data_IF_327357945034
#
_entry.id   IF_327357945034
#
_cell.length_a   1.000
_cell.length_b   1.000
_cell.length_c   1.000
_cell.angle_alpha   90.00
_cell.angle_beta   90.00
_cell.angle_gamma   90.00
#
_symmetry.space_group_name_H-M   'P 1'
#
loop_
_entity.id
_entity.type
_entity.pdbx_description
1 polymer ?
#
# COMPACT_ATOMS: atom_id res chain seq x y z
N UNK A 1 -31.82 -91.36 14.32
CA UNK A 1 -32.47 -90.59 14.84
C UNK A 1 -32.27 -89.15 14.84
N UNK A 2 -33.52 -88.70 14.64
CA UNK A 2 -33.94 -86.86 14.74
C UNK A 2 -33.02 -86.07 14.93
N UNK A 3 -32.32 -85.50 13.95
CA UNK A 3 -33.07 -83.65 13.82
C UNK A 3 -33.22 -82.85 14.75
N UNK A 4 -32.88 -81.53 14.65
CA UNK A 4 -33.21 -80.53 13.39
C UNK A 4 -31.82 -78.85 13.86
N UNK A 5 -31.61 -78.52 12.92
CA UNK A 5 -30.36 -77.24 12.61
C UNK A 5 -31.80 -75.68 12.79
N UNK A 6 -31.29 -74.90 12.50
CA UNK A 6 -30.71 -73.72 12.72
C UNK A 6 -30.87 -72.23 12.44
N UNK A 7 -30.35 -71.16 12.55
CA UNK A 7 -30.60 -69.84 11.74
C UNK A 7 -29.67 -68.91 12.26
N UNK A 8 -28.22 -68.31 11.62
CA UNK A 8 -27.94 -67.60 10.69
C UNK A 8 -28.72 -66.10 10.96
N UNK A 9 -28.41 -65.09 10.69
CA UNK A 9 -26.65 -64.84 9.97
C UNK A 9 -26.58 -63.09 9.55
N UNK A 10 -25.73 -62.64 9.84
CA UNK A 10 -25.31 -60.96 8.71
C UNK A 10 -25.87 -59.38 9.39
N UNK A 11 -24.49 -59.05 10.26
CA UNK A 11 -24.08 -57.76 9.17
C UNK A 11 -25.20 -56.72 8.28
N UNK A 12 -25.03 -55.34 8.82
CA UNK A 12 -24.53 -54.23 7.77
C UNK A 12 -24.06 -52.72 8.38
N UNK A 13 -23.25 -52.10 8.49
CA UNK A 13 -23.01 -51.12 7.65
C UNK A 13 -23.58 -50.27 6.31
N UNK A 14 -23.38 -49.02 5.76
CA UNK A 14 -23.10 -47.52 6.40
C UNK A 14 -24.19 -46.33 5.91
N UNK A 15 -23.88 -45.18 6.17
CA UNK A 15 -24.21 -44.47 5.55
C UNK A 15 -24.67 -42.47 5.54
N UNK A 16 -24.17 -41.74 5.64
CA UNK A 16 -24.49 -40.05 5.04
C UNK A 16 -25.66 -39.34 5.72
N UNK A 17 -24.81 -38.46 5.72
CA UNK A 17 -25.23 -37.24 5.61
C UNK A 17 -25.86 -35.89 6.22
N UNK A 18 -25.81 -34.93 6.61
CA UNK A 18 -26.15 -33.22 6.54
C UNK A 18 -27.36 -33.08 7.00
N UNK A 19 -27.11 -32.22 7.98
CA UNK A 19 -27.78 -30.53 7.87
C UNK A 19 -28.21 -29.84 8.65
N UNK A 20 -27.41 -28.58 8.17
CA UNK A 20 -27.86 -27.14 9.08
C UNK A 20 -28.83 -26.86 10.37
N UNK A 21 -28.23 -25.38 10.61
CA UNK A 21 -28.45 -24.41 10.96
C UNK A 21 -29.67 -24.24 12.02
N UNK A 22 -29.30 -23.79 13.42
CA UNK A 22 -30.22 -23.45 14.62
C UNK A 22 -29.59 -21.65 14.24
N UNK A 23 -31.47 -20.99 14.45
CA UNK A 23 -31.26 -19.73 14.30
C UNK A 23 -32.05 -19.65 15.61
N UNK A 24 -31.24 -18.14 15.99
CA UNK A 24 -32.07 -17.36 16.90
C UNK A 24 -32.07 -15.86 16.56
N UNK A 25 -33.85 -15.77 16.83
CA UNK A 25 -34.38 -14.51 16.40
C UNK A 25 -34.23 -13.33 17.69
N UNK A 26 -33.73 -12.26 17.59
CA UNK A 26 -34.63 -11.25 18.57
C UNK A 26 -35.02 -10.02 17.61
N UNK A 27 -35.60 -9.24 18.03
CA UNK A 27 -36.25 -8.61 16.98
C UNK A 27 -35.71 -7.09 16.72
N UNK A 28 -36.40 -6.34 15.37
CA UNK A 28 -36.76 -5.57 14.99
C UNK A 28 -36.44 -4.05 15.88
N UNK A 29 -36.08 -3.18 15.63
CA UNK A 29 -36.60 -2.09 14.94
C UNK A 29 -36.22 -0.93 13.69
N UNK A 30 -37.58 -0.67 13.15
CA UNK A 30 -37.14 -0.01 11.84
C UNK A 30 -37.37 1.70 11.82
N UNK A 31 -36.83 2.29 10.59
CA UNK A 31 -36.89 3.53 9.85
C UNK A 31 -36.86 3.14 8.41
N UNK A 32 -37.70 3.36 7.90
CA UNK A 32 -38.35 4.14 6.86
C UNK A 32 -37.58 5.04 6.06
N UNK A 33 -37.42 5.33 4.60
CA UNK A 33 -37.50 4.96 3.75
C UNK A 33 -36.98 5.55 2.76
N UNK A 34 -36.32 5.52 0.95
CA UNK A 34 -36.35 6.17 -0.09
C UNK A 34 -35.80 5.00 -1.43
N UNK A 35 -37.20 5.59 -1.84
CA UNK A 35 -37.55 4.66 -3.38
C UNK A 35 -37.04 4.76 -4.10
N UNK A 36 -35.87 4.59 -5.12
CA UNK A 36 -35.83 5.00 -6.78
C UNK A 36 -35.95 3.46 -7.12
N UNK A 37 -37.07 3.66 -8.65
CA UNK A 37 -37.29 2.52 -9.49
C UNK A 37 -36.67 2.29 -10.21
N UNK A 38 -35.94 1.35 -10.75
CA UNK A 38 -35.82 1.16 -12.33
C UNK A 38 -36.84 0.81 -12.98
N UNK A 39 -37.62 0.49 -13.89
CA UNK A 39 -38.18 0.40 -15.04
C UNK A 39 -37.28 -0.94 -15.52
N UNK A 40 -38.07 -1.95 -15.72
CA UNK A 40 -37.28 -3.19 -16.71
C UNK A 40 -38.19 -3.29 -17.60
N UNK A 41 -37.78 -2.96 -18.81
CA UNK A 41 -38.35 -2.79 -20.39
C UNK A 41 -37.52 -4.34 -20.68
N UNK A 42 -38.23 -5.27 -21.58
CA UNK A 42 -37.94 -6.59 -22.37
C UNK A 42 -37.77 -6.06 -23.55
N UNK A 43 -36.41 -6.17 -24.27
CA UNK A 43 -36.74 -6.30 -25.27
C UNK A 43 -35.25 -7.44 -25.75
N UNK A 44 -35.99 -9.10 -26.61
CA UNK A 44 -34.98 -9.69 -27.17
C UNK A 44 -34.29 -9.02 -28.40
N UNK A 45 -33.65 -9.94 -28.92
CA UNK A 45 -33.56 -10.17 -30.55
C UNK A 45 -32.88 -12.19 -30.19
N UNK A 46 -33.31 -12.66 -31.14
CA UNK A 46 -33.07 -13.81 -31.94
C UNK A 46 -32.02 -14.51 -32.26
N UNK A 47 -31.70 -15.87 -31.65
CA UNK A 47 -30.38 -16.79 -31.77
C UNK A 47 -30.73 -16.81 -33.24
N UNK A 48 -29.83 -17.20 -33.94
CA UNK A 48 -28.91 -17.53 -35.13
C UNK A 48 -27.97 -18.47 -34.91
N UNK A 49 -28.22 -19.71 -34.99
CA UNK A 49 -27.21 -21.30 -35.42
C UNK A 49 -26.44 -21.44 -36.54
N UNK A 50 -26.07 -21.53 -36.76
CA UNK A 50 -24.87 -22.16 -38.11
C UNK A 50 -23.67 -23.21 -37.45
N UNK A 51 -24.07 -24.53 -37.80
CA UNK A 51 -22.90 -25.35 -37.58
C UNK A 51 -22.75 -25.50 -39.20
N UNK A 52 -21.16 -25.90 -39.38
CA UNK A 52 -21.00 -27.71 -39.57
C UNK A 52 -19.38 -27.80 -39.34
N UNK A 53 -19.33 -28.95 -38.77
CA UNK A 53 -18.57 -30.55 -39.37
C UNK A 53 -17.38 -29.71 -39.64
N UNK A 54 -15.84 -30.52 -38.40
CA UNK A 54 -15.76 -32.12 -38.63
C UNK A 54 -14.41 -31.88 -39.43
N UNK A 55 -13.00 -32.68 -39.17
CA UNK A 55 -12.57 -33.93 -39.63
C UNK A 55 -11.16 -33.08 -38.39
N UNK A 56 -10.78 -34.92 -38.10
CA UNK A 56 -9.64 -35.18 -37.58
C UNK A 56 -9.16 -36.09 -38.59
N UNK A 57 -7.39 -36.61 -38.48
CA UNK A 57 -6.27 -36.58 -37.63
C UNK A 57 -5.04 -36.13 -38.16
N UNK A 58 -4.15 -36.71 -38.02
CA UNK A 58 -2.58 -37.17 -38.19
C UNK A 58 -1.49 -35.97 -38.30
N UNK A 59 -0.16 -36.37 -38.24
CA UNK A 59 0.33 -37.69 -37.63
C UNK A 59 2.10 -36.59 -37.67
N UNK A 60 3.09 -37.62 -36.75
CA UNK A 60 4.73 -37.81 -37.18
C UNK A 60 5.29 -36.44 -36.60
N UNK A 61 6.46 -36.73 -35.15
CA UNK A 61 7.91 -35.71 -35.82
C UNK A 61 8.79 -37.15 -36.61
N UNK A 62 9.89 -36.36 -37.43
CA UNK A 62 11.32 -36.12 -36.36
C UNK A 62 12.76 -35.11 -36.63
N UNK A 63 13.14 -34.84 -36.08
CA UNK A 63 14.61 -34.50 -36.23
C UNK A 63 15.74 -34.36 -37.47
N UNK A 64 16.29 -33.54 -37.33
CA UNK A 64 17.68 -33.77 -37.24
C UNK A 64 18.80 -32.26 -37.70
N UNK A 65 19.41 -32.91 -36.37
CA UNK A 65 21.25 -31.77 -37.26
C UNK A 65 21.23 -30.54 -37.83
N UNK A 66 22.60 -29.82 -37.09
CA UNK A 66 23.93 -30.11 -37.09
C UNK A 66 24.85 -29.17 -36.41
N UNK A 67 25.53 -29.95 -35.02
CA UNK A 67 27.06 -29.46 -34.84
C UNK A 67 27.29 -28.32 -35.01
N UNK A 68 28.26 -27.65 -34.46
CA UNK A 68 29.05 -27.89 -33.53
C UNK A 68 30.24 -26.64 -32.87
N UNK A 69 30.49 -26.08 -31.42
CA UNK A 69 30.82 -25.87 -31.04
C UNK A 69 32.64 -25.79 -31.59
N UNK A 70 33.85 -25.00 -31.09
CA UNK A 70 33.84 -23.86 -30.01
C UNK A 70 34.72 -22.49 -30.01
N UNK A 71 34.31 -21.25 -29.45
CA UNK A 71 35.93 -21.05 -28.56
C UNK A 71 35.80 -19.82 -28.36
N UNK A 72 36.57 -19.61 -26.89
CA UNK A 72 36.83 -18.36 -26.19
C UNK A 72 37.76 -17.32 -26.71
N UNK A 73 38.10 -15.95 -26.92
CA UNK A 73 38.79 -14.99 -26.74
C UNK A 73 38.43 -13.59 -25.70
N UNK A 74 39.05 -13.30 -24.97
CA UNK A 74 39.24 -11.84 -24.13
C UNK A 74 39.90 -11.08 -25.07
N UNK A 75 39.58 -9.31 -24.90
CA UNK A 75 40.56 -8.32 -24.70
C UNK A 75 39.25 -6.87 -24.66
N UNK A 76 39.17 -6.20 -23.56
CA UNK A 76 39.89 -5.12 -23.20
C UNK A 76 39.97 -3.79 -24.22
N UNK A 77 39.42 -2.83 -23.16
CA UNK A 77 39.73 -1.27 -23.32
C UNK A 77 39.68 -0.40 -24.49
N UNK A 78 38.93 0.50 -24.53
CA UNK A 78 38.73 1.78 -25.20
C UNK A 78 39.13 2.98 -24.25
N UNK A 79 40.32 3.74 -24.63
CA UNK A 79 40.63 5.06 -24.26
C UNK A 79 40.40 6.44 -25.18
N UNK A 80 40.05 7.59 -25.60
CA UNK A 80 39.89 8.08 -25.58
C UNK A 80 40.48 8.89 -26.68
N UNK A 81 40.27 9.16 -27.98
CA UNK A 81 40.57 10.93 -28.42
C UNK A 81 40.53 11.47 -29.86
N UNK A 82 40.01 12.80 -29.61
CA UNK A 82 40.65 13.73 -30.50
C UNK A 82 40.44 13.36 -32.34
N UNK A 83 39.35 13.83 -32.88
CA UNK A 83 39.46 15.11 -34.11
C UNK A 83 39.96 14.90 -35.34
N UNK A 84 39.62 15.55 -36.44
CA UNK A 84 38.49 16.67 -36.56
C UNK A 84 38.04 16.22 -38.12
N UNK A 85 36.73 16.91 -38.45
CA UNK A 85 36.24 16.97 -39.89
C UNK A 85 35.45 18.71 -40.19
N UNK A 86 36.32 18.95 -41.04
CA UNK A 86 35.50 20.43 -41.54
C UNK A 86 34.15 20.35 -42.32
N UNK A 87 32.76 21.25 -41.52
CA UNK A 87 32.31 21.71 -42.75
C UNK A 87 31.86 21.49 -43.74
N UNK A 88 30.46 20.91 -43.87
CA UNK A 88 29.48 21.65 -44.97
C UNK A 88 28.29 21.56 -44.24
N UNK A 89 27.94 23.32 -44.49
CA UNK A 89 26.96 23.58 -43.80
C UNK A 89 25.05 23.11 -44.73
N UNK A 90 24.31 22.21 -43.72
CA UNK A 90 23.13 22.46 -43.60
C UNK A 90 22.34 22.40 -42.21
N UNK A 91 22.28 23.80 -42.13
CA UNK A 91 21.35 24.31 -40.39
C UNK A 91 19.73 23.06 -40.75
N UNK A 92 20.17 22.35 -39.64
CA UNK A 92 18.83 21.51 -39.44
C UNK A 92 18.35 22.13 -38.21
N UNK A 93 17.92 23.06 -37.37
CA UNK A 93 17.93 23.15 -36.42
C UNK A 93 16.80 22.38 -35.20
N UNK A 94 17.36 21.97 -34.01
CA UNK A 94 16.62 21.27 -32.91
C UNK A 94 14.88 21.91 -32.72
N UNK A 95 14.31 20.72 -32.21
CA UNK A 95 12.63 20.96 -31.74
C UNK A 95 12.50 22.67 -30.96
N UNK A 96 12.95 23.70 -31.48
CA UNK A 96 12.50 24.65 -30.37
C UNK A 96 11.24 25.13 -31.18
N UNK A 97 10.09 24.76 -31.01
CA UNK A 97 8.98 24.97 -32.02
C UNK A 97 7.26 25.12 -31.18
N UNK A 98 7.65 23.86 -29.99
CA UNK A 98 6.66 23.82 -29.16
C UNK A 98 5.54 25.26 -28.50
N UNK A 99 6.58 25.72 -27.94
CA UNK A 99 6.18 27.40 -27.01
C UNK A 99 5.44 28.51 -28.45
N UNK A 100 5.90 28.26 -29.42
CA UNK A 100 5.31 29.62 -30.71
C UNK A 100 3.86 28.98 -31.18
N UNK A 101 3.87 27.76 -31.28
CA UNK A 101 2.33 27.35 -32.05
C UNK A 101 1.19 27.81 -31.11
N UNK A 102 1.50 27.86 -29.33
CA UNK A 102 0.45 28.59 -28.66
C UNK A 102 0.51 29.92 -28.97
N UNK A 103 1.11 30.49 -29.23
CA UNK A 103 1.29 32.27 -29.52
C UNK A 103 0.52 32.80 -30.68
N UNK A 104 0.38 31.86 -31.68
CA UNK A 104 -0.50 31.70 -33.02
C UNK A 104 -1.48 31.89 -32.86
N UNK A 105 -2.60 31.74 -31.88
CA UNK A 105 -3.75 31.87 -32.03
C UNK A 105 -4.24 33.08 -31.04
N UNK A 106 -3.44 33.99 -30.81
CA UNK A 106 -3.83 35.51 -30.42
C UNK A 106 -3.75 36.54 -31.26
N UNK A 107 -4.79 36.37 -32.69
CA UNK A 107 -5.47 37.28 -33.38
C UNK A 107 -5.31 38.33 -32.81
N UNK A 108 -4.97 39.47 -33.54
CA UNK A 108 -4.84 41.08 -32.77
C UNK A 108 -6.36 41.57 -33.04
N UNK A 109 -7.07 40.60 -33.85
CA UNK A 109 -8.43 40.67 -33.98
C UNK A 109 -9.55 40.36 -33.00
N UNK A 110 -9.20 39.14 -32.44
CA UNK A 110 -9.54 38.69 -31.29
C UNK A 110 -9.86 39.91 -29.81
N UNK A 111 -8.70 40.34 -29.47
CA UNK A 111 -8.08 41.55 -28.63
C UNK A 111 -8.70 42.44 -28.88
N UNK A 112 -9.12 43.00 -30.27
CA UNK A 112 -9.45 44.29 -30.83
C UNK A 112 -10.86 44.08 -30.32
N UNK A 113 -11.70 43.11 -30.34
CA UNK A 113 -12.77 42.55 -30.15
C UNK A 113 -13.14 42.24 -28.66
N UNK A 114 -12.23 42.19 -28.03
CA UNK A 114 -12.39 42.34 -26.64
C UNK A 114 -12.19 43.93 -26.21
N UNK A 115 -11.61 44.72 -26.61
CA UNK A 115 -11.17 45.80 -26.52
C UNK A 115 -12.20 46.47 -26.65
N UNK A 116 -13.27 46.49 -27.41
CA UNK A 116 -14.60 46.80 -27.85
C UNK A 116 -15.58 46.77 -27.04
N UNK A 117 -15.64 45.65 -26.37
CA UNK A 117 -16.36 45.28 -25.12
C UNK A 117 -16.11 45.76 -23.77
N UNK A 118 -15.12 46.04 -23.30
CA UNK A 118 -14.49 47.02 -22.06
C UNK A 118 -15.75 47.93 -22.06
N UNK A 119 -16.43 47.75 -20.81
CA UNK A 119 -16.88 49.03 -20.05
C UNK A 119 -15.92 49.28 -19.49
N UNK A 120 -16.00 50.77 -18.82
CA UNK A 120 -15.23 51.49 -17.66
C UNK A 120 -15.23 50.66 -16.24
N UNK A 121 -16.11 50.05 -15.91
CA UNK A 121 -16.25 49.49 -15.01
C UNK A 121 -15.58 47.80 -14.82
N UNK A 122 -15.37 47.27 -15.85
CA UNK A 122 -14.64 45.77 -16.12
C UNK A 122 -13.06 46.52 -16.03
N UNK A 123 -12.82 47.33 -16.93
CA UNK A 123 -11.09 47.53 -16.71
C UNK A 123 -10.50 48.11 -15.19
N UNK A 124 -11.33 48.86 -14.22
CA UNK A 124 -11.59 49.23 -13.03
C UNK A 124 -11.46 47.63 -12.49
N UNK A 125 -12.34 46.75 -12.06
CA UNK A 125 -12.59 45.92 -11.82
C UNK A 125 -11.52 44.71 -11.65
N UNK A 126 -10.94 44.46 -13.19
CA UNK A 126 -9.55 43.87 -13.09
C UNK A 126 -8.38 44.58 -12.69
N UNK A 127 -7.95 45.95 -13.18
CA UNK A 127 -7.20 46.85 -12.47
C UNK A 127 -7.37 47.31 -10.47
N UNK A 128 -8.10 46.94 -10.15
CA UNK A 128 -8.45 46.93 -8.53
C UNK A 128 -7.82 45.57 -8.33
N UNK A 129 -8.18 44.55 -9.07
CA UNK A 129 -7.99 42.91 -9.01
C UNK A 129 -6.31 42.88 -9.22
N UNK A 130 -5.94 43.58 -10.24
CA UNK A 130 -4.58 43.23 -10.18
C UNK A 130 -3.45 43.92 -9.49
N UNK A 131 -3.99 44.99 -9.08
CA UNK A 131 -3.51 46.04 -7.98
C UNK A 131 -3.23 45.32 -6.49
N UNK A 132 -4.81 44.68 -5.79
CA UNK A 132 -4.36 44.05 -4.49
C UNK A 132 -3.75 42.34 -4.51
N UNK A 133 -3.80 42.06 -6.38
CA UNK A 133 -2.80 40.63 -6.44
C UNK A 133 -1.52 41.62 -6.46
N UNK A 134 -0.79 42.45 -6.74
CA UNK A 134 0.45 42.83 -6.92
C UNK A 134 0.85 43.34 -5.72
N UNK A 135 0.09 43.80 -4.45
CA UNK A 135 0.51 43.98 -3.16
C UNK A 135 0.51 42.91 -2.63
N UNK A 136 -0.54 41.69 -2.78
CA UNK A 136 -0.46 40.67 -1.70
C UNK A 136 1.25 39.40 -1.78
N UNK A 137 1.44 40.18 -3.70
CA UNK A 137 2.66 39.16 -4.07
C UNK A 137 3.77 40.21 -3.75
N UNK A 138 3.85 41.16 -3.58
CA UNK A 138 4.99 41.86 -2.72
C UNK A 138 5.19 42.08 -1.80
N UNK A 139 3.84 41.84 -0.86
CA UNK A 139 4.05 41.67 0.89
C UNK A 139 4.20 39.97 1.00
N UNK A 140 4.05 39.04 0.48
CA UNK A 140 4.07 37.58 -0.01
C UNK A 140 5.62 37.50 0.06
N UNK A 141 6.23 38.18 -0.94
CA UNK A 141 8.09 38.41 -1.19
C UNK A 141 8.69 38.96 -0.28
N UNK A 142 8.22 39.84 0.35
CA UNK A 142 9.13 40.62 1.76
C UNK A 142 8.67 39.33 2.73
N UNK A 143 7.48 38.98 3.10
CA UNK A 143 7.68 37.96 4.22
C UNK A 143 8.76 36.78 3.82
N UNK A 144 8.39 36.00 2.73
CA UNK A 144 9.60 34.98 1.86
C UNK A 144 11.27 35.33 1.76
N UNK A 145 11.99 36.66 1.63
CA UNK A 145 12.89 36.99 2.09
C UNK A 145 13.43 37.52 3.50
N UNK A 146 12.38 37.45 4.28
CA UNK A 146 12.84 38.00 5.62
C UNK A 146 13.22 36.72 6.59
N UNK A 147 14.74 36.87 6.58
CA UNK A 147 14.91 35.98 7.71
C UNK A 147 14.57 35.56 9.02
N UNK A 148 13.87 36.47 9.71
CA UNK A 148 13.34 36.35 11.02
C UNK A 148 11.77 35.46 10.71
N UNK A 149 11.28 35.58 9.53
CA UNK A 149 10.19 34.97 8.96
C UNK A 149 10.59 33.09 8.94
N UNK A 150 11.85 32.94 8.28
CA UNK A 150 12.51 31.74 7.97
C UNK A 150 12.84 31.50 9.86
N UNK A 151 13.31 32.50 10.14
CA UNK A 151 13.93 31.54 12.33
C UNK A 151 12.24 31.25 12.87
N UNK A 152 11.13 32.22 12.95
CA UNK A 152 9.90 31.90 13.49
C UNK A 152 9.15 30.71 12.82
N UNK A 153 9.34 30.41 11.64
CA UNK A 153 8.49 29.41 11.05
C UNK A 153 9.49 27.96 11.46
N UNK A 154 10.98 27.96 11.20
CA UNK A 154 11.69 26.88 11.63
C UNK A 154 11.87 26.43 13.00
N UNK A 155 11.22 27.36 14.22
CA UNK A 155 10.68 27.63 15.06
C UNK A 155 9.71 27.27 15.41
N UNK A 156 8.72 27.01 14.72
CA UNK A 156 7.55 26.06 14.61
C UNK A 156 7.57 24.63 14.36
N UNK A 157 8.56 24.49 13.30
CA UNK A 157 8.90 22.62 13.54
C UNK A 157 10.08 22.31 14.65
N UNK A 158 10.48 23.23 15.24
CA UNK A 158 11.21 22.80 15.77
C UNK A 158 10.61 22.78 17.53
N UNK A 159 9.63 23.26 18.01
CA UNK A 159 8.89 23.22 18.77
C UNK A 159 7.48 23.02 18.19
N UNK A 160 6.91 22.10 19.05
CA UNK A 160 5.65 21.07 18.25
C UNK A 160 4.55 21.82 18.39
N UNK A 161 3.94 22.64 17.80
CA UNK A 161 2.84 23.45 17.48
C UNK A 161 1.94 22.54 17.82
N UNK A 162 0.69 22.31 18.90
CA UNK A 162 -0.31 21.64 19.13
C UNK A 162 -1.40 22.31 18.13
N UNK A 163 -1.43 23.39 17.91
CA UNK A 163 -2.35 23.97 16.59
C UNK A 163 -2.41 23.41 15.36
N UNK A 164 -0.76 23.04 14.57
CA UNK A 164 -0.38 22.63 13.66
C UNK A 164 -1.01 20.72 13.86
N UNK A 165 -0.77 20.13 14.97
CA UNK A 165 -1.03 18.84 14.37
C UNK A 165 -2.86 18.54 14.97
N UNK A 166 -3.76 19.63 15.77
CA UNK A 166 -4.33 19.89 15.48
C UNK A 166 -4.98 19.81 14.25
N UNK A 167 -4.99 20.92 13.65
CA UNK A 167 -5.24 21.35 12.24
C UNK A 167 -5.02 20.08 11.04
N UNK A 168 -4.05 19.40 11.42
CA UNK A 168 -3.71 18.26 10.49
C UNK A 168 -4.70 16.96 10.83
N UNK A 169 -4.92 16.79 12.09
CA UNK A 169 -5.81 15.83 12.56
C UNK A 169 -7.35 16.02 12.34
N UNK A 170 -8.13 17.39 12.16
CA UNK A 170 -9.15 17.49 11.73
C UNK A 170 -9.46 18.20 10.32
N UNK A 171 -8.50 18.19 9.55
CA UNK A 171 -8.17 18.15 7.89
C UNK A 171 -8.62 16.92 8.01
N UNK A 172 -7.60 16.14 8.13
CA UNK A 172 -7.44 14.34 8.01
C UNK A 172 -8.72 14.04 8.14
N UNK A 173 -9.66 14.48 9.47
CA UNK A 173 -11.62 14.34 9.83
C UNK A 173 -11.85 14.26 8.48
N UNK A 174 -11.90 15.82 8.19
CA UNK A 174 -12.96 16.26 7.24
C UNK A 174 -12.28 14.86 5.84
N UNK A 175 -11.06 14.76 5.36
CA UNK A 175 -10.84 13.79 4.14
C UNK A 175 -11.01 12.17 4.47
N UNK A 176 -11.58 11.53 5.58
CA UNK A 176 -11.86 10.59 5.79
C UNK A 176 -13.43 10.25 5.56
N UNK A 177 -14.04 11.60 6.25
CA UNK A 177 -15.66 11.64 6.39
C UNK A 177 -16.20 11.71 4.55
N UNK A 178 -15.26 12.74 3.57
CA UNK A 178 -15.54 12.25 2.06
C UNK A 178 -14.68 11.07 1.91
N UNK A 179 -13.79 10.29 2.18
CA UNK A 179 -13.16 9.25 1.60
C UNK A 179 -14.28 8.00 1.88
N UNK A 180 -15.10 8.23 3.30
CA UNK A 180 -16.41 7.29 3.58
C UNK A 180 -17.40 7.27 2.68
N UNK A 181 -17.38 8.64 2.09
CA UNK A 181 -18.95 8.99 0.52
C UNK A 181 -18.26 8.23 -0.37
N UNK A 182 -17.00 8.22 -0.82
CA UNK A 182 -16.45 7.60 -2.35
C UNK A 182 -15.96 8.53 -2.80
N UNK A 183 -15.73 9.56 -2.73
CA UNK A 183 -15.18 11.13 -3.13
C UNK A 183 -14.13 11.58 -2.95
N UNK A 184 -13.29 10.74 -2.26
CA UNK A 184 -11.89 11.45 -1.97
C UNK A 184 -11.19 11.26 -3.25
N UNK A 185 -10.16 12.34 -3.11
CA UNK A 185 -8.82 12.39 -3.90
C UNK A 185 -8.11 11.61 -3.34
N UNK A 186 -7.04 10.95 -4.63
CA UNK A 186 -5.24 9.96 -3.77
C UNK A 186 -4.77 11.24 -3.05
N UNK A 187 -4.91 12.50 -2.94
CA UNK A 187 -4.64 13.56 -2.72
C UNK A 187 -5.04 13.34 -0.76
N UNK A 188 -6.16 13.17 -0.84
CA UNK A 188 -7.07 13.13 -0.02
C UNK A 188 -6.70 12.23 0.86
N UNK A 189 -6.46 11.16 0.42
CA UNK A 189 -6.18 9.66 0.89
C UNK A 189 -5.02 9.51 1.71
N UNK A 190 -3.90 10.36 1.03
CA UNK A 190 -2.77 10.54 1.36
C UNK A 190 -2.07 11.27 2.58
N UNK A 191 -3.19 12.50 2.61
CA UNK A 191 -3.76 13.05 4.16
C UNK A 191 -3.78 12.42 4.97
N UNK A 192 -4.67 11.42 5.18
CA UNK A 192 -5.63 10.63 5.81
C UNK A 192 -4.17 9.70 6.58
N UNK A 193 -3.70 9.06 5.59
CA UNK A 193 -2.44 8.15 6.13
C UNK A 193 -1.25 8.74 6.50
N UNK A 194 -0.99 9.86 5.87
CA UNK A 194 0.05 10.95 7.01
C UNK A 194 -0.05 11.59 7.94
N UNK A 195 -1.62 11.75 8.04
CA UNK A 195 -2.19 12.22 10.01
C UNK A 195 -2.20 11.12 10.76
N UNK A 196 -2.24 10.00 10.44
CA UNK A 196 -2.31 8.85 11.50
C UNK A 196 -0.82 8.61 11.09
N UNK A 197 0.34 8.74 10.74
CA UNK A 197 1.48 8.09 11.05
C UNK A 197 2.09 9.39 12.06
N UNK A 198 1.62 10.62 11.63
CA UNK A 198 2.30 11.92 12.67
C UNK A 198 1.86 11.57 14.13
N UNK A 199 0.30 11.43 13.97
CA UNK A 199 -0.32 11.10 15.48
C UNK A 199 0.69 9.87 15.88
N UNK A 200 1.03 9.05 15.41
CA UNK A 200 1.63 7.36 15.97
C UNK A 200 3.28 7.57 16.13
N UNK A 201 3.61 8.79 15.20
CA UNK A 201 5.33 8.50 15.74
C UNK A 201 5.52 10.20 16.26
N UNK A 202 4.62 10.80 15.60
CA UNK A 202 6.15 12.34 16.34
C UNK A 202 4.87 13.17 17.15
N UNK A 203 3.75 12.88 16.88
CA UNK A 203 3.04 13.67 18.01
C UNK A 203 3.43 13.09 19.51
N UNK A 204 4.06 11.68 19.64
CA UNK A 204 3.73 11.20 21.35
C UNK A 204 4.86 11.48 22.05
N UNK A 205 6.58 11.86 21.11
CA UNK A 205 7.64 11.94 21.56
C UNK A 205 7.99 13.25 21.36
N UNK A 206 7.12 14.39 20.77
CA UNK A 206 7.25 15.85 20.85
C UNK A 206 6.09 16.39 21.80
N UNK A 207 5.18 15.30 21.87
CA UNK A 207 4.27 15.61 23.58
C UNK A 207 5.04 15.48 24.82
N UNK A 208 5.76 14.85 25.33
CA UNK A 208 6.83 14.66 26.31
C UNK A 208 7.64 15.19 26.21
N UNK A 209 8.72 15.63 25.14
CA UNK A 209 10.19 16.53 25.07
C UNK A 209 9.65 18.07 24.99
N UNK A 210 8.35 18.47 24.47
CA UNK A 210 7.99 19.55 24.15
C UNK A 210 8.44 20.29 22.77
N UNK A 211 10.08 19.54 22.25
CA UNK A 211 10.48 19.75 20.90
C UNK A 211 10.53 19.12 20.00
N UNK A 212 10.91 18.39 18.92
CA UNK A 212 10.85 17.04 17.56
C UNK A 212 12.45 17.91 17.00
N UNK A 213 13.44 16.94 16.95
CA UNK A 213 14.83 17.08 16.70
C UNK A 213 14.71 15.67 16.11
N UNK A 214 15.65 15.22 15.36
CA UNK A 214 16.67 14.33 15.13
C UNK A 214 15.78 13.23 14.72
N UNK A 215 16.14 12.34 14.88
CA UNK A 215 15.47 10.57 14.73
C UNK A 215 14.13 10.12 14.25
N UNK A 216 13.39 10.80 15.35
CA UNK A 216 11.83 10.39 15.14
C UNK A 216 11.37 10.55 13.76
N UNK A 217 12.07 11.91 13.05
CA UNK A 217 11.49 12.22 11.90
C UNK A 217 11.90 11.10 10.96
N UNK A 218 13.01 10.24 10.87
CA UNK A 218 13.68 9.51 10.13
C UNK A 218 12.09 7.83 10.36
N UNK A 219 12.18 7.67 11.52
CA UNK A 219 10.87 6.83 11.60
C UNK A 219 9.61 7.14 11.23
N UNK A 220 9.26 8.63 11.16
CA UNK A 220 7.87 9.10 10.57
C UNK A 220 7.98 8.36 8.89
N UNK A 221 9.08 8.88 7.80
CA UNK A 221 9.51 8.76 6.80
C UNK A 221 9.49 7.13 6.78
N UNK A 222 10.34 6.39 7.19
CA UNK A 222 10.70 4.78 7.25
C UNK A 222 9.10 4.28 7.32
N UNK A 223 8.07 4.59 8.47
CA UNK A 223 6.52 4.34 8.47
C UNK A 223 5.91 4.38 7.28
N UNK A 224 6.08 5.93 6.94
CA UNK A 224 5.57 6.34 5.65
C UNK A 224 5.84 5.65 4.42
N UNK A 225 7.02 4.97 3.85
CA UNK A 225 7.17 4.40 3.18
C UNK A 225 6.89 2.83 3.58
N UNK A 226 7.12 2.28 4.36
CA UNK A 226 7.17 1.15 4.62
C UNK A 226 5.68 0.65 4.22
N UNK A 227 4.71 1.42 4.58
CA UNK A 227 2.88 1.20 4.62
C UNK A 227 2.77 1.26 2.84
N UNK A 228 3.35 2.02 2.01
CA UNK A 228 3.61 2.45 1.07
C UNK A 228 4.10 1.05 0.02
N UNK A 229 5.09 0.23 0.77
CA UNK A 229 5.68 -0.23 -0.11
C UNK A 229 5.27 -1.19 -0.96
N UNK A 230 4.20 -1.94 -0.55
CA UNK A 230 3.58 -2.91 -0.79
C UNK A 230 2.39 -1.97 -2.63
N UNK A 231 2.05 -0.69 -2.34
CA UNK A 231 1.67 0.00 -3.20
C UNK A 231 2.64 0.42 -4.40
N UNK A 232 3.99 0.35 -3.98
CA UNK A 232 5.12 0.93 -4.81
C UNK A 232 5.76 -0.45 -5.54
N UNK A 233 5.77 -1.39 -5.26
CA UNK A 233 6.22 -2.69 -5.62
C UNK A 233 5.33 -3.02 -6.64
N UNK A 234 4.14 -3.31 -6.53
CA UNK A 234 2.87 -3.42 -7.55
C UNK A 234 3.21 -2.36 -8.39
N UNK A 235 2.80 -1.40 -8.25
CA UNK A 235 3.19 -0.10 -9.80
C UNK A 235 4.37 -0.11 -10.45
N UNK A 236 5.54 -0.56 -10.12
CA UNK A 236 7.14 -0.99 -10.38
C UNK A 236 6.61 -2.22 -11.16
N UNK A 237 6.44 -3.57 -10.86
CA UNK A 237 5.97 -4.83 -11.56
C UNK A 237 4.96 -4.55 -12.55
N UNK A 238 3.83 -4.34 -12.70
CA UNK A 238 3.04 -4.25 -12.99
C UNK A 238 2.02 -3.05 -14.31
N UNK A 239 2.62 -1.46 -13.57
CA UNK A 239 2.13 -0.40 -14.22
C UNK A 239 0.90 0.37 -13.34
N UNK A 240 0.55 1.09 -14.00
CA UNK A 240 -0.95 1.79 -13.82
C UNK A 240 -2.39 0.93 -12.85
N UNK A 241 -2.59 0.96 -11.90
CA UNK A 241 -3.61 -0.18 -11.52
C UNK A 241 -4.80 -0.55 -11.86
N UNK A 242 -4.87 -1.47 -12.93
CA UNK A 242 -6.84 -2.17 -13.29
C UNK A 242 -6.56 -2.79 -12.34
N UNK A 243 -8.04 -1.90 -11.21
CA UNK A 243 -8.36 -3.29 -10.83
C UNK A 243 -8.94 -4.48 -11.40
N UNK A 244 -8.76 -5.74 -10.81
CA UNK A 244 -8.97 -6.52 -10.92
C UNK A 244 -10.49 -7.44 -10.23
N UNK A 245 -10.63 -8.76 -11.25
CA UNK A 245 -11.97 -9.31 -10.53
C UNK A 245 -11.48 -10.33 -9.51
N UNK A 246 -12.07 -9.51 -8.03
CA UNK A 246 -11.27 -9.95 -6.63
C UNK A 246 -12.48 -11.32 -6.38
N UNK A 247 -12.17 -11.97 -6.43
CA UNK A 247 -12.68 -13.28 -5.29
C UNK A 247 -13.14 -12.84 -4.07
N UNK A 248 -14.12 -12.79 -3.60
CA UNK A 248 -14.60 -12.13 -2.08
C UNK A 248 -14.06 -13.45 -0.94
N UNK A 249 -13.63 -14.65 -1.65
CA UNK A 249 -13.27 -15.78 -0.74
C UNK A 249 -11.57 -15.18 0.27
N UNK A 250 -10.84 -14.98 -0.78
CA UNK A 250 -9.30 -14.48 -0.70
C UNK A 250 -9.92 -13.13 0.73
N UNK A 251 -10.74 -12.33 0.94
CA UNK A 251 -10.87 -11.25 1.65
C UNK A 251 -11.45 -11.88 3.35
N UNK A 252 -9.67 -12.44 3.89
CA UNK A 252 -9.57 -13.07 5.33
C UNK A 252 -9.50 -11.21 6.07
N UNK A 253 -10.82 -10.63 6.58
CA UNK A 253 -11.00 -10.15 7.25
C UNK A 253 -11.63 -10.58 8.89
N UNK A 254 -10.66 -10.04 10.01
CA UNK A 254 -11.36 -10.61 11.26
C UNK A 254 -12.46 -9.45 11.51
N UNK A 255 -13.12 -9.29 12.34
CA UNK A 255 -14.60 -8.65 12.93
C UNK A 255 -13.71 -7.24 13.27
N UNK A 256 -14.71 -5.96 13.05
CA UNK A 256 -14.41 -4.56 13.28
C UNK A 256 -13.81 -4.12 14.53
N UNK A 257 -14.51 -4.93 15.28
CA UNK A 257 -13.79 -4.50 16.80
C UNK A 257 -12.49 -5.04 17.28
N UNK A 258 -11.89 -6.24 16.54
CA UNK A 258 -11.12 -6.41 16.89
C UNK A 258 -9.84 -5.59 15.98
N UNK A 259 -9.90 -5.30 14.77
CA UNK A 259 -9.26 -4.16 13.70
C UNK A 259 -9.20 -3.15 14.66
N UNK A 260 -10.41 -2.31 15.08
CA UNK A 260 -9.97 -1.57 16.20
C UNK A 260 -9.19 -1.74 17.38
N UNK A 261 -9.49 -2.42 18.25
CA UNK A 261 -8.82 -2.92 19.50
C UNK A 261 -7.44 -3.06 19.13
N UNK A 262 -6.88 -3.29 17.83
CA UNK A 262 -5.48 -3.44 17.55
C UNK A 262 -5.00 -2.19 17.20
N UNK A 263 -5.39 -1.55 16.44
CA UNK A 263 -5.35 0.08 16.25
C UNK A 263 -5.13 0.75 17.32
N UNK A 264 -6.02 0.52 18.64
CA UNK A 264 -6.30 1.52 19.58
C UNK A 264 -4.93 0.74 20.80
N UNK A 265 -4.29 -1.00 20.63
CA UNK A 265 -3.12 -0.73 20.83
C UNK A 265 -2.18 -0.75 20.86
N UNK A 266 -1.99 -0.65 19.01
CA UNK A 266 -0.75 0.05 18.87
C UNK A 266 -0.21 1.36 19.28
N UNK A 267 -1.56 2.18 18.98
CA UNK A 267 -1.41 3.71 19.62
C UNK A 267 -0.72 3.88 20.77
N UNK A 268 -1.69 3.54 21.77
CA UNK A 268 -1.37 3.08 23.17
C UNK A 268 -0.29 2.93 23.02
N UNK A 269 -0.02 1.90 22.64
CA UNK A 269 1.85 1.48 22.91
C UNK A 269 2.94 2.55 22.50
N UNK A 270 2.55 2.85 21.20
CA UNK A 270 3.67 4.16 20.82
C UNK A 270 4.00 5.39 21.74
N UNK A 271 2.07 5.36 22.56
CA UNK A 271 2.25 7.33 23.50
C UNK A 271 2.56 6.47 24.22
N UNK A 272 2.71 4.86 25.10
CA UNK A 272 3.14 4.55 26.42
C UNK A 272 4.70 4.61 26.02
N UNK A 273 5.30 4.34 25.10
CA UNK A 273 6.75 4.30 24.48
C UNK A 273 7.51 5.53 24.82
N UNK A 274 6.79 7.14 24.50
CA UNK A 274 7.06 7.85 24.62
C UNK A 274 7.01 8.77 25.90
N UNK A 275 6.20 8.07 26.73
CA UNK A 275 6.24 8.16 28.02
C UNK A 275 7.22 7.53 28.91
N UNK A 276 7.43 6.31 28.59
CA UNK A 276 8.48 5.40 28.91
C UNK A 276 9.99 6.03 28.97
N UNK A 277 9.73 6.09 27.65
CA UNK A 277 11.44 6.65 26.90
C UNK A 277 11.83 7.92 28.00
N UNK A 278 13.51 7.66 27.99
CA UNK A 278 13.89 9.14 28.29
C UNK A 278 13.89 10.09 27.80
N UNK A 279 14.52 11.60 27.61
CA UNK A 279 14.26 12.58 27.21
C UNK A 279 14.92 12.54 26.06
N UNK A 280 14.29 12.92 24.72
CA UNK A 280 15.53 12.36 23.85
C UNK A 280 15.94 13.15 23.51
N UNK A 281 16.93 14.16 23.83
CA UNK A 281 18.42 14.58 23.78
C UNK A 281 19.02 13.73 24.78
N UNK A 282 18.73 12.74 25.44
CA UNK A 282 19.60 11.83 26.24
C UNK A 282 19.55 10.78 25.74
N UNK A 283 18.78 10.24 24.53
CA UNK A 283 18.63 9.24 23.48
C UNK A 283 19.70 9.64 22.44
N UNK A 284 21.11 9.05 21.83
CA UNK A 284 22.10 9.31 21.25
C UNK A 284 21.50 9.06 20.07
N UNK A 285 21.63 9.42 18.76
CA UNK A 285 21.31 9.89 16.95
C UNK A 285 22.14 8.75 17.16
N UNK A 286 22.18 9.14 15.59
CA UNK A 286 23.46 8.47 14.55
C UNK A 286 24.28 6.90 14.66
N UNK A 287 24.89 6.97 14.54
CA UNK A 287 25.77 5.18 14.68
C UNK A 287 25.86 4.57 15.90
N UNK A 288 25.36 5.05 16.82
CA UNK A 288 24.95 4.78 18.50
C UNK A 288 24.23 3.69 18.35
N UNK A 289 23.20 4.12 17.67
CA UNK A 289 21.72 3.22 17.27
C UNK A 289 22.32 1.88 16.62
N UNK A 290 23.19 1.70 15.83
CA UNK A 290 23.60 0.57 14.91
C UNK A 290 22.51 -0.29 14.96
N UNK A 291 22.79 -0.85 15.78
CA UNK A 291 21.48 -2.00 16.08
C UNK A 291 20.28 -1.98 15.68
N UNK A 292 19.54 -0.67 16.20
CA UNK A 292 18.50 -0.26 15.70
C UNK A 292 18.11 0.21 14.04
N UNK A 293 19.34 0.64 13.77
CA UNK A 293 19.31 0.17 12.42
C UNK A 293 19.15 -0.61 11.69
N UNK A 294 19.96 -1.59 11.86
CA UNK A 294 19.96 -2.82 11.67
C UNK A 294 18.43 -3.50 11.62
N UNK A 295 17.70 -3.39 12.49
CA UNK A 295 16.50 -3.89 12.89
C UNK A 295 15.42 -3.46 11.97
N UNK A 296 15.92 -2.04 11.45
CA UNK A 296 14.49 -1.38 10.33
C UNK A 296 14.84 -1.67 9.08
N UNK A 297 16.03 -2.14 9.05
CA UNK A 297 16.79 -2.46 7.77
C UNK A 297 16.30 -4.04 7.66
N UNK A 298 16.88 -4.56 8.28
CA UNK A 298 15.71 -6.17 8.40
C UNK A 298 14.24 -6.12 7.84
N UNK A 299 13.22 -5.26 9.08
CA UNK A 299 11.89 -5.36 8.88
C UNK A 299 11.92 -4.24 7.41
N UNK A 300 12.75 -3.52 6.78
CA UNK A 300 12.06 -3.30 5.37
C UNK A 300 12.21 -4.34 4.22
N UNK A 301 13.99 -4.64 3.95
CA UNK A 301 14.39 -6.38 3.67
C UNK A 301 13.20 -7.30 3.29
N UNK A 302 12.51 -7.65 4.58
CA UNK A 302 11.69 -8.71 4.80
C UNK A 302 10.65 -8.30 4.15
N UNK A 303 10.20 -7.10 4.52
CA UNK A 303 8.70 -6.26 3.77
C UNK A 303 9.01 -6.30 1.97
N UNK A 304 10.01 -5.91 1.86
CA UNK A 304 10.24 -5.95 0.30
C UNK A 304 10.27 -7.16 -0.50
N UNK A 305 11.00 -7.77 -0.05
CA UNK A 305 11.13 -9.35 -0.33
C UNK A 305 9.55 -10.39 -0.77
N UNK A 306 9.15 -10.55 0.81
CA UNK A 306 7.98 -10.90 1.15
C UNK A 306 6.52 -10.07 0.08
N UNK A 307 6.91 -9.04 -0.32
CA UNK A 307 5.45 -8.66 -1.34
C UNK A 307 6.00 -8.48 -2.56
N UNK A 308 7.55 -8.80 -2.93
CA UNK A 308 7.76 -9.00 -4.21
C UNK A 308 7.44 -10.58 -4.90
N UNK A 309 8.04 -11.43 -3.76
CA UNK A 309 7.63 -12.78 -4.55
C UNK A 309 5.99 -12.80 -3.74
N UNK A 310 5.65 -12.29 -3.09
CA UNK A 310 3.78 -12.64 -3.13
C UNK A 310 3.25 -12.05 -4.36
N UNK A 311 3.50 -10.76 -4.62
CA UNK A 311 2.58 -9.89 -5.98
C UNK A 311 3.62 -11.16 -7.18
N UNK A 312 4.36 -11.45 -7.65
CA UNK A 312 4.47 -12.40 -8.61
C UNK A 312 3.69 -13.50 -8.61
N UNK A 313 3.15 -14.29 -7.39
CA UNK A 313 2.50 -15.66 -7.71
C UNK A 313 0.90 -15.37 -7.36
N UNK A 314 0.83 -14.80 -6.47
CA UNK A 314 -0.58 -14.15 -5.88
C UNK A 314 -1.26 -13.05 -6.85
N UNK A 315 -0.26 -12.25 -7.54
CA UNK A 315 -1.06 -11.00 -8.28
C UNK A 315 -0.73 -10.87 -9.82
N UNK A 316 -0.51 -12.24 -10.26
CA UNK A 316 -0.71 -12.72 -11.73
C UNK A 316 -2.09 -13.25 -11.88
N UNK A 317 -2.75 -13.80 -10.97
CA UNK A 317 -3.50 -14.63 -11.13
C UNK A 317 -5.05 -14.73 -10.30
N UNK A 318 -6.60 -15.00 -10.87
CA UNK A 318 -7.90 -14.36 -9.55
C UNK A 318 -7.78 -15.39 -8.10
N UNK A 319 -6.93 -16.70 -8.62
CA UNK A 319 -6.31 -17.54 -7.60
C UNK A 319 -5.12 -18.12 -7.46
N UNK A 320 -4.39 -17.71 -6.15
CA UNK A 320 -3.46 -18.21 -6.05
C UNK A 320 -2.51 -19.38 -6.69
N UNK A 321 -2.18 -19.60 -7.44
CA UNK A 321 -1.46 -21.17 -8.39
C UNK A 321 -0.56 -21.33 -7.56
N UNK A 322 0.12 -21.09 -6.46
CA UNK A 322 0.75 -21.75 -5.70
C UNK A 322 1.65 -21.21 -4.20
N UNK A 323 1.91 -22.34 -3.58
CA UNK A 323 2.41 -21.65 -2.19
C UNK A 323 3.88 -20.96 -2.19
N UNK A 324 3.97 -19.67 -1.81
CA UNK A 324 5.31 -19.25 -2.07
C UNK A 324 6.16 -19.61 -0.69
N UNK A 325 7.70 -20.65 -1.04
CA UNK A 325 8.70 -20.98 0.02
C UNK A 325 9.89 -20.11 -0.02
N UNK A 326 9.53 -19.43 -0.98
CA UNK A 326 11.39 -18.65 -1.43
C UNK A 326 11.22 -17.11 -0.61
N UNK A 327 12.58 -17.03 -0.18
CA UNK A 327 12.74 -15.92 0.22
C UNK A 327 12.54 -15.53 1.44
N UNK A 328 11.74 -15.04 2.11
CA UNK A 328 11.69 -14.93 3.96
C UNK A 328 10.61 -15.78 4.06
N UNK A 329 9.72 -16.01 3.03
CA UNK A 329 8.67 -17.32 3.33
C UNK A 329 9.54 -18.47 3.85
N UNK A 330 11.07 -18.67 3.71
CA UNK A 330 12.25 -20.27 4.30
C UNK A 330 11.94 -19.95 5.87
N UNK A 331 11.68 -18.73 6.22
CA UNK A 331 12.43 -18.82 7.65
C UNK A 331 10.68 -18.52 8.75
N UNK A 332 9.80 -17.88 7.98
CA UNK A 332 8.62 -17.71 8.89
C UNK A 332 7.71 -17.85 7.77
N UNK A 333 6.24 -18.47 8.34
CA UNK A 333 5.26 -18.30 6.80
C UNK A 333 4.70 -17.09 6.67
N UNK A 334 4.50 -16.15 7.71
CA UNK A 334 4.00 -14.49 7.75
C UNK A 334 4.49 -13.22 7.50
N UNK A 335 6.36 -13.17 6.94
CA UNK A 335 7.27 -12.65 7.08
C UNK A 335 6.60 -11.00 6.62
N UNK A 336 5.26 -10.94 6.28
CA UNK A 336 4.94 -9.51 5.86
C UNK A 336 4.15 -9.04 7.26
N UNK A 337 3.58 -9.90 8.57
CA UNK A 337 3.47 -9.74 9.43
C UNK A 337 4.43 -9.06 10.36
N UNK A 338 5.62 -10.06 10.56
CA UNK A 338 6.71 -10.52 10.89
C UNK A 338 7.36 -9.06 11.03
N UNK A 339 7.54 -8.42 9.45
CA UNK A 339 8.51 -7.53 9.41
C UNK A 339 7.31 -6.23 10.13
N UNK A 340 6.33 -6.10 9.92
CA UNK A 340 5.43 -4.90 10.57
C UNK A 340 5.51 -4.78 11.62
N UNK A 341 5.18 -5.73 12.25
CA UNK A 341 5.52 -6.05 14.39
C UNK A 341 6.98 -5.88 14.44
N UNK A 342 7.86 -6.12 13.46
CA UNK A 342 8.94 -5.59 14.32
C UNK A 342 9.62 -4.45 13.80
N UNK A 343 9.11 -4.19 12.79
CA UNK A 343 9.20 -2.33 12.90
C UNK A 343 8.86 -1.65 13.49
N UNK A 344 7.60 -2.23 14.66
CA UNK A 344 6.71 -1.70 15.43
C UNK A 344 7.55 -1.40 16.79
N UNK A 345 8.26 -3.20 17.37
CA UNK A 345 9.12 -2.83 18.49
C UNK A 345 10.17 -2.40 18.11
N UNK A 346 10.60 -1.92 17.14
CA UNK A 346 11.89 -1.25 16.77
C UNK A 346 12.11 0.17 16.82
N UNK A 347 11.10 1.16 16.57
CA UNK A 347 10.33 2.02 17.12
C UNK A 347 10.42 1.81 18.63
N UNK A 348 9.78 1.16 19.55
CA UNK A 348 9.58 1.04 21.41
C UNK A 348 11.12 1.00 21.16
N UNK A 349 12.05 0.33 21.04
CA UNK A 349 13.43 0.07 21.26
C UNK A 349 14.20 1.45 21.10
N UNK A 350 13.78 1.99 19.52
CA UNK A 350 14.63 3.65 19.87
C UNK A 350 14.09 4.26 20.80
N UNK A 351 13.25 4.18 21.13
CA UNK A 351 12.91 5.25 22.41
C UNK A 351 12.75 4.98 23.38
N UNK A 352 14.14 3.81 23.92
CA UNK A 352 14.56 3.06 25.02
C UNK A 352 13.35 2.20 25.84
N UNK A 353 12.24 2.24 25.53
CA UNK A 353 10.92 2.10 26.26
C UNK A 353 10.60 0.25 26.31
N UNK A 354 11.42 -1.02 26.75
CA UNK A 354 11.66 -2.30 26.78
C UNK A 354 10.23 -2.50 27.45
N UNK A 355 9.04 -2.26 27.94
CA UNK A 355 7.94 -2.46 28.37
C UNK A 355 6.83 -2.27 27.26
N UNK A 356 6.85 -1.27 26.77
CA UNK A 356 6.34 -0.82 25.62
C UNK A 356 6.15 -1.33 24.14
N UNK A 357 7.73 -2.20 23.78
CA UNK A 357 8.24 -2.89 23.23
C UNK A 357 7.78 -4.49 22.96
N UNK A 358 7.39 -4.64 24.86
CA UNK A 358 6.54 -5.93 25.22
C UNK A 358 5.53 -5.97 24.33
N UNK A 359 4.63 -4.89 24.98
CA UNK A 359 3.82 -4.99 24.93
C UNK A 359 3.27 -4.43 23.59
N UNK A 360 3.10 -3.89 22.69
CA UNK A 360 2.89 -4.09 21.48
C UNK A 360 3.43 -5.36 20.64
N UNK A 361 4.60 -5.98 20.90
CA UNK A 361 4.96 -7.27 20.45
C UNK A 361 3.78 -8.32 20.74
N UNK A 362 3.31 -8.55 21.98
CA UNK A 362 2.45 -9.29 22.46
C UNK A 362 0.70 -8.65 21.42
N UNK A 363 0.44 -7.53 21.07
CA UNK A 363 -1.06 -7.08 21.08
C UNK A 363 -0.59 -7.43 19.37
N UNK A 364 0.26 -6.87 18.25
CA UNK A 364 0.83 -7.99 17.54
C UNK A 364 0.85 -9.04 17.30
N UNK A 365 1.32 -10.04 18.13
CA UNK A 365 1.29 -11.62 17.97
C UNK A 365 -0.04 -11.85 18.07
N UNK A 366 -1.16 -11.45 19.13
CA UNK A 366 -2.66 -11.69 19.37
C UNK A 366 -3.20 -11.34 18.05
N UNK A 367 -3.40 -10.17 17.22
CA UNK A 367 -3.64 -9.92 16.34
C UNK A 367 -3.35 -10.43 14.67
N UNK A 368 -1.97 -11.07 14.94
CA UNK A 368 -1.56 -11.08 13.36
C UNK A 368 -1.58 -12.61 13.32
N UNK A 369 -1.46 -13.48 14.84
CA UNK A 369 -1.49 -14.94 14.80
C UNK A 369 -2.97 -15.16 14.86
N UNK A 370 -4.38 -14.28 14.96
CA UNK A 370 -5.40 -14.58 15.04
C UNK A 370 -5.96 -14.42 13.50
N UNK A 371 -5.36 -13.90 12.18
CA UNK A 371 -5.20 -13.52 11.10
C UNK A 371 -4.89 -14.42 10.11
N UNK A 372 -3.55 -14.48 10.48
CA UNK A 372 -2.80 -16.06 10.52
C UNK A 372 -3.40 -17.11 10.12
N UNK A 373 -4.16 -17.48 11.32
CA UNK A 373 -5.10 -19.27 11.42
C UNK A 373 -6.28 -18.88 10.38
N UNK A 374 -6.59 -18.00 10.18
CA UNK A 374 -7.91 -18.14 9.36
C UNK A 374 -7.20 -18.06 7.90
N UNK A 375 -5.89 -17.48 7.18
CA UNK A 375 -5.28 -17.43 6.64
C UNK A 375 -4.88 -18.81 5.80
N UNK A 376 -4.06 -19.58 6.77
CA UNK A 376 -3.88 -20.78 7.02
C UNK A 376 -4.97 -21.68 6.37
N UNK A 377 -6.08 -21.33 7.30
CA UNK A 377 -7.33 -22.83 7.14
C UNK A 377 -7.63 -22.53 5.38
N UNK A 378 -7.47 -21.66 4.78
CA UNK A 378 -8.04 -21.11 3.28
C UNK A 378 -6.96 -21.80 2.63
N UNK A 379 -5.36 -21.51 3.21
CA UNK A 379 -4.51 -21.91 2.19
C UNK A 379 -4.36 -23.57 2.57
N UNK A 380 -4.90 -24.43 3.34
CA UNK A 380 -5.34 -26.00 3.45
C UNK A 380 -6.36 -25.65 2.76
N UNK A 381 -7.49 -25.42 2.87
CA UNK A 381 -8.82 -25.61 2.15
C UNK A 381 -8.28 -25.49 0.31
N UNK A 382 -7.39 -24.82 -0.12
CA UNK A 382 -7.18 -24.71 -1.50
C UNK A 382 -6.09 -25.33 -2.06
N UNK A 383 -4.89 -25.78 -1.38
CA UNK A 383 -3.54 -26.21 -1.77
C UNK A 383 -3.31 -27.52 -0.87
N UNK A 384 -4.61 -28.38 0.13
CA UNK A 384 -4.19 -29.24 0.79
C UNK A 384 -2.79 -29.44 1.13
N UNK A 385 -2.34 -31.26 0.54
CA UNK A 385 -1.34 -31.36 1.13
C UNK A 385 0.29 -30.31 1.08
N UNK A 386 0.12 -30.05 -0.08
CA UNK A 386 1.16 -29.14 -0.78
C UNK A 386 1.46 -28.14 0.58
N UNK A 387 0.27 -27.53 1.21
CA UNK A 387 0.38 -26.62 2.16
C UNK A 387 1.23 -26.99 3.46
N UNK A 388 0.74 -28.27 3.39
CA UNK A 388 0.56 -28.96 4.85
C UNK A 388 2.14 -29.41 5.02
N UNK A 389 2.77 -30.08 3.91
CA UNK A 389 4.06 -29.79 3.55
C UNK A 389 5.04 -28.62 3.74
N UNK A 390 4.82 -27.63 3.66
CA UNK A 390 5.33 -26.42 3.71
C UNK A 390 5.65 -26.00 5.17
N UNK A 391 4.12 -26.19 5.75
CA UNK A 391 3.63 -25.84 7.06
C UNK A 391 4.07 -26.68 8.44
N UNK A 392 4.87 -27.61 7.52
CA UNK A 392 5.69 -28.94 8.53
C UNK A 392 7.26 -28.81 8.33
N UNK A 393 7.69 -27.71 7.11
CA UNK A 393 8.78 -27.13 7.10
C UNK A 393 9.16 -26.34 7.67
N UNK A 394 8.34 -25.37 7.47
CA UNK A 394 8.25 -23.98 8.47
C UNK A 394 7.92 -23.73 9.66
N UNK A 395 8.35 -24.13 10.54
CA UNK A 395 7.53 -24.31 12.36
C UNK A 395 7.21 -22.83 12.16
N UNK A 396 7.67 -21.54 12.37
CA UNK A 396 7.68 -20.49 13.10
C UNK A 396 6.56 -20.19 12.21
N UNK A 397 5.56 -19.10 12.60
CA UNK A 397 4.63 -18.23 11.95
C UNK A 397 5.00 -16.84 11.56
N UNK A 398 5.44 -15.64 12.95
CA UNK A 398 5.45 -15.07 12.91
C UNK A 398 7.22 -14.36 13.23
N UNK A 399 7.29 -14.84 14.75
CA UNK A 399 8.43 -15.01 15.12
C UNK A 399 9.60 -16.07 15.28
N UNK A 400 10.48 -15.88 14.51
CA UNK A 400 12.06 -16.64 14.39
C UNK A 400 11.85 -17.52 16.20
N UNK A 401 12.06 -18.79 16.29
CA UNK A 401 12.06 -19.73 17.56
C UNK A 401 10.69 -19.12 18.93
N UNK A 402 9.99 -18.47 18.41
CA UNK A 402 8.59 -18.34 19.44
C UNK A 402 7.44 -18.53 19.33
N UNK A 403 7.05 -18.06 18.13
CA UNK A 403 5.91 -18.26 17.57
C UNK A 403 5.42 -17.98 16.02
#
# INVERSE_FOLDING_TARGET
>A
MAATSPVLVYSKLPSSSFSCCNVSKHKFFSHRHFHKQLVCNSQQPRIHLELPKSLLPESSIPFSNVNSSPSRQYLSGFRSSLMPVQCSSSYSDAPETVVFESLKGFSLDSVKMGLSQLTPFKVLKWGLMFSIAAIASKWMLNVLVNPFFWMYFSMTWLYWPWMVALSFASYSFYCLNKHLRGEANVVEQFVIVSSAFTWLTLVPPAHFNGFLEGWPVVFFLVYHYFFFLNVSIRKRMYGDYKPREHDPRWDVSLPKWKKLLFCVGVMVGHWVAAFEGPELHLVPGGWSNLGIWGLIVMAVFMQYHSSLYLAKYSEKVVVPTAVVQFGPYRFVRHPIYASTMLLFVAYCIALRAPLSALFIAVVCSVYYGNKAKLEECLMVENFGERYMEYASKVRYKLIPCVY
#
